data_IF_290653221170
#
_entry.id   IF_290653221170
#
_cell.length_a   1.000
_cell.length_b   1.000
_cell.length_c   1.000
_cell.angle_alpha   90.00
_cell.angle_beta   90.00
_cell.angle_gamma   90.00
#
_symmetry.space_group_name_H-M   'P 1'
#
loop_
_entity.id
_entity.type
_entity.pdbx_description
1 polymer ?
#
# COMPACT_ATOMS: atom_id res chain seq x y z
N UNK A 1 -2.87 10.55 -6.79
CA UNK A 1 -3.53 9.58 -6.29
C UNK A 1 -4.14 8.62 -7.55
N UNK A 2 -4.93 9.42 -8.77
CA UNK A 2 -5.58 8.65 -9.87
C UNK A 2 -4.24 7.23 -10.55
N UNK A 3 -3.04 8.03 -10.68
CA UNK A 3 -2.06 6.85 -11.45
C UNK A 3 -2.24 6.09 -10.39
N UNK A 4 -2.47 6.00 -8.76
CA UNK A 4 -2.03 4.92 -8.00
C UNK A 4 -3.51 4.36 -8.30
N UNK A 5 -4.74 4.85 -8.18
CA UNK A 5 -5.79 4.08 -8.53
C UNK A 5 -5.84 3.11 -9.69
N UNK A 6 -5.07 3.84 -11.03
CA UNK A 6 -5.12 2.78 -12.35
C UNK A 6 -3.94 1.80 -12.07
N UNK A 7 -3.31 2.15 -11.14
CA UNK A 7 -2.16 0.89 -11.44
C UNK A 7 -2.83 -0.34 -10.27
N UNK A 8 -3.48 0.03 -9.20
CA UNK A 8 -3.60 -1.04 -8.73
C UNK A 8 -5.33 -1.33 -8.67
N UNK A 9 -5.90 -1.06 -9.26
CA UNK A 9 -7.18 -1.12 -9.46
C UNK A 9 -7.68 -2.02 -10.89
N UNK A 10 -6.55 -3.04 -10.75
CA UNK A 10 -7.02 -4.33 -11.72
C UNK A 10 -7.15 -5.79 -10.86
N UNK A 11 -7.45 -6.59 -12.06
CA UNK A 11 -7.82 -7.95 -11.72
C UNK A 11 -6.01 -8.43 -10.51
N UNK A 12 -4.65 -7.99 -11.39
CA UNK A 12 -3.91 -8.37 -10.13
C UNK A 12 -3.37 -8.10 -8.88
N UNK A 13 -3.58 -9.09 -7.92
CA UNK A 13 -2.93 -8.60 -6.40
C UNK A 13 -1.57 -7.42 -6.33
N UNK A 14 -1.51 -6.61 -6.21
CA UNK A 14 -0.41 -5.65 -6.02
C UNK A 14 -0.01 -5.64 -4.27
N UNK A 15 1.43 -6.36 -3.70
CA UNK A 15 2.07 -6.23 -2.61
C UNK A 15 2.75 -4.71 -2.59
N UNK A 16 2.21 -4.11 -1.46
CA UNK A 16 3.13 -2.67 -1.58
C UNK A 16 4.48 -3.15 0.00
N UNK A 17 5.09 -2.32 -0.36
CA UNK A 17 6.57 -2.32 1.05
C UNK A 17 6.50 -0.80 0.74
N UNK A 18 6.57 -0.59 2.21
CA UNK A 18 6.83 0.64 3.00
C UNK A 18 8.36 0.58 3.85
N UNK A 19 9.08 1.23 3.94
CA UNK A 19 10.30 1.25 4.54
C UNK A 19 10.37 2.36 5.18
N UNK A 20 10.81 2.40 6.32
CA UNK A 20 10.64 3.26 7.54
C UNK A 20 12.14 3.30 8.49
N UNK A 21 12.31 4.49 8.94
CA UNK A 21 13.35 4.94 9.53
C UNK A 21 13.27 6.25 10.14
N UNK A 22 14.31 5.63 11.38
CA UNK A 22 14.19 6.86 12.40
C UNK A 22 15.71 6.77 13.17
N UNK A 23 16.39 7.62 13.04
CA UNK A 23 17.74 7.51 13.06
C UNK A 23 18.69 6.67 12.57
N UNK A 24 19.12 6.14 13.14
CA UNK A 24 19.77 4.43 13.01
C UNK A 24 18.83 3.38 12.61
N UNK A 25 17.48 3.50 13.29
CA UNK A 25 16.37 2.58 13.30
C UNK A 25 16.26 2.55 11.93
N UNK A 26 15.88 0.97 11.08
CA UNK A 26 15.23 0.82 10.29
C UNK A 26 14.16 -0.05 10.07
N UNK A 27 13.10 -0.23 9.63
CA UNK A 27 12.08 -1.25 9.78
C UNK A 27 11.14 -1.20 8.40
N UNK A 28 10.29 -1.85 8.34
CA UNK A 28 9.41 -2.40 7.19
C UNK A 28 8.48 -2.84 7.27
N UNK A 29 7.11 -2.00 6.71
CA UNK A 29 5.88 -2.68 6.53
C UNK A 29 5.65 -3.36 5.22
N UNK A 30 5.02 -4.52 4.96
CA UNK A 30 4.90 -5.29 3.38
C UNK A 30 2.72 -5.14 4.02
N UNK A 31 2.19 -4.80 2.80
CA UNK A 31 0.60 -5.47 2.96
C UNK A 31 0.64 -6.45 1.66
N UNK A 32 0.10 -7.99 1.72
CA UNK A 32 0.11 -8.83 0.55
C UNK A 32 -1.06 -8.37 -0.53
N UNK A 33 -2.11 -7.34 -0.45
CA UNK A 33 -2.82 -6.49 -1.17
C UNK A 33 -2.88 -5.17 -0.91
N UNK A 34 -2.33 -4.57 -1.67
CA UNK A 34 -3.22 -2.76 -2.07
C UNK A 34 -3.63 -2.17 -3.19
N UNK A 35 -5.01 -1.55 -2.64
CA UNK A 35 -5.88 -0.61 -3.72
C UNK A 35 -5.81 0.50 -3.66
N UNK A 36 -5.90 1.54 -4.00
CA UNK A 36 -6.53 2.46 -3.94
C UNK A 36 -7.96 2.78 -4.40
N UNK A 37 -9.39 3.29 -4.08
CA UNK A 37 -9.91 3.68 -4.85
C UNK A 37 -10.15 4.89 -5.74
N UNK A 38 -11.08 5.02 -6.39
CA UNK A 38 -10.93 6.58 -7.41
C UNK A 38 -11.46 7.82 -6.07
N UNK A 39 -11.33 8.79 -6.68
CA UNK A 39 -11.57 10.49 -6.26
C UNK A 39 -13.11 10.44 -5.59
N UNK A 40 -14.08 10.21 -6.41
CA UNK A 40 -15.45 9.75 -6.00
C UNK A 40 -15.26 8.77 -4.84
N UNK A 41 -14.44 7.82 -4.61
CA UNK A 41 -14.58 7.37 -2.99
C UNK A 41 -13.46 7.81 -2.06
N UNK A 42 -13.06 9.00 -2.50
CA UNK A 42 -11.98 9.76 -1.47
C UNK A 42 -11.06 8.57 -1.08
N UNK A 43 -10.33 8.08 -2.24
CA UNK A 43 -9.14 7.21 -2.27
C UNK A 43 -9.07 6.13 -1.38
N UNK A 44 -10.35 6.02 -0.79
CA UNK A 44 -10.30 4.66 0.63
C UNK A 44 -9.35 4.00 0.06
N UNK A 45 -8.55 3.25 0.70
CA UNK A 45 -7.38 1.85 0.78
C UNK A 45 -7.96 1.00 1.24
N UNK A 46 -7.80 -0.52 0.45
CA UNK A 46 -8.23 -1.42 0.74
C UNK A 46 -6.56 -2.09 1.05
N UNK A 47 -6.32 -3.03 2.09
CA UNK A 47 -5.31 -3.31 2.40
C UNK A 47 -4.90 -4.56 2.60
N UNK A 48 -4.39 -5.82 2.83
CA UNK A 48 -4.36 -6.88 2.96
C UNK A 48 -3.78 -7.51 4.08
N UNK A 49 -3.09 -8.57 4.09
CA UNK A 49 -2.28 -8.85 5.52
C UNK A 49 -1.12 -8.35 5.54
N UNK A 50 -0.58 -8.10 7.18
CA UNK A 50 0.80 -7.22 7.30
C UNK A 50 1.62 -8.80 7.54
N UNK A 51 2.96 -8.04 6.88
CA UNK A 51 4.13 -8.89 7.47
C UNK A 51 5.35 -7.80 7.33
N UNK A 52 6.54 -7.61 8.26
CA UNK A 52 7.18 -6.54 9.16
C UNK A 52 7.41 -6.89 10.17
N UNK A 53 8.17 -5.84 10.48
CA UNK A 53 8.81 -5.45 11.91
C UNK A 53 8.71 -3.81 12.26
N UNK A 54 7.79 -3.23 11.26
CA UNK A 54 7.33 -1.87 11.88
C UNK A 54 6.85 -1.76 13.04
#
# INVERSE_FOLDING_TARGET
LEKIHELTNTPTQYEVRFDLGSGSERKYAVYDNFKVAPSKQKFKLTIGNYKGNA
#
